data_IF_891191515578
#
_entry.id   IF_891191515578
#
_cell.length_a   1.000
_cell.length_b   1.000
_cell.length_c   1.000
_cell.angle_alpha   90.00
_cell.angle_beta   90.00
_cell.angle_gamma   90.00
#
_symmetry.space_group_name_H-M   'P 1'
#
loop_
_entity.id
_entity.type
_entity.pdbx_description
1 polymer ?
#
# COMPACT_ATOMS: atom_id res chain seq x y z
N UNK A 1 -16.22 4.40 1.45
CA UNK A 1 -15.32 4.48 0.63
C UNK A 1 -14.13 5.21 1.72
N UNK A 2 -13.37 4.45 3.05
CA UNK A 2 -12.60 5.50 3.65
C UNK A 2 -11.60 6.12 2.93
N UNK A 3 -11.36 7.00 2.76
CA UNK A 3 -10.27 7.97 1.95
C UNK A 3 -8.74 8.08 3.48
N UNK A 4 -8.09 6.80 3.18
CA UNK A 4 -7.21 6.94 3.96
C UNK A 4 -6.26 7.88 3.43
N UNK A 5 -6.16 9.14 4.27
CA UNK A 5 -5.06 10.41 3.22
C UNK A 5 -3.26 9.81 4.02
N UNK A 6 -2.58 10.35 3.44
CA UNK A 6 -0.90 10.33 4.24
C UNK A 6 -1.15 11.17 5.29
N UNK A 7 -0.69 11.16 6.24
CA UNK A 7 -0.36 11.68 7.74
C UNK A 7 0.61 12.57 7.16
N UNK A 8 1.68 12.54 6.41
CA UNK A 8 2.93 13.09 6.20
C UNK A 8 2.25 14.42 4.96
N UNK A 9 1.71 14.10 3.90
CA UNK A 9 1.00 15.03 3.24
C UNK A 9 -0.02 15.69 2.75
N UNK A 10 -1.02 15.19 3.25
CA UNK A 10 -2.39 14.89 3.57
C UNK A 10 -3.16 14.42 2.04
N UNK A 11 -2.27 13.83 1.17
CA UNK A 11 -2.58 13.25 -0.45
C UNK A 11 -3.73 12.04 0.23
N UNK A 12 -5.01 12.26 -0.53
CA UNK A 12 -5.57 11.06 -0.74
C UNK A 12 -4.77 10.05 -1.60
N UNK A 13 -4.42 10.03 -2.28
CA UNK A 13 -3.14 9.21 -3.38
C UNK A 13 -2.41 8.22 -2.53
N UNK A 14 -3.03 7.18 -1.78
CA UNK A 14 -2.60 6.03 -0.96
C UNK A 14 -3.10 4.90 -1.36
N UNK A 15 -2.13 4.16 -1.34
CA UNK A 15 -2.27 2.38 -1.59
C UNK A 15 -2.18 1.74 -0.60
N UNK A 16 -2.71 0.23 -0.56
CA UNK A 16 -2.70 -0.61 0.46
C UNK A 16 -1.37 -1.68 -0.31
N UNK A 17 -0.30 -1.82 1.02
CA UNK A 17 0.69 -2.58 0.83
C UNK A 17 -0.04 -3.87 0.92
N UNK A 18 0.39 -4.81 -0.19
CA UNK A 18 0.34 -6.38 -0.13
C UNK A 18 1.22 -6.95 -0.03
N UNK A 19 1.66 -7.97 1.27
CA UNK A 19 2.28 -8.55 1.82
C UNK A 19 2.42 -9.91 1.66
N UNK A 20 3.46 -11.26 1.62
CA UNK A 20 3.53 -12.44 1.86
C UNK A 20 3.09 -12.88 0.35
N UNK A 21 2.61 -13.81 0.05
CA UNK A 21 2.42 -14.69 -1.48
C UNK A 21 1.21 -13.73 -2.32
N UNK A 22 1.54 -12.76 -3.34
CA UNK A 22 0.38 -12.40 -3.63
C UNK A 22 -0.43 -13.63 -4.65
N UNK A 23 -1.73 -13.12 -5.19
CA UNK A 23 -2.61 -13.58 -5.76
C UNK A 23 -2.75 -13.32 -7.46
N UNK A 24 -3.08 -13.46 -8.31
CA UNK A 24 -3.06 -13.53 -9.65
C UNK A 24 -4.24 -11.96 -9.74
N UNK A 25 -4.98 -11.51 -8.73
CA UNK A 25 -5.55 -10.20 -8.47
C UNK A 25 -4.82 -9.17 -7.87
N UNK A 26 -3.70 -9.86 -6.55
CA UNK A 26 -3.07 -8.90 -6.03
C UNK A 26 -1.78 -8.54 -6.90
N UNK A 27 -1.67 -9.11 -8.50
CA UNK A 27 -0.62 -8.79 -9.34
C UNK A 27 -1.53 -7.84 -10.26
N UNK A 28 -2.19 -8.21 -10.61
CA UNK A 28 -3.22 -7.06 -11.84
C UNK A 28 -3.28 -5.67 -11.03
N UNK A 29 -3.58 -5.54 -9.71
CA UNK A 29 -4.09 -4.75 -8.89
C UNK A 29 -2.88 -3.94 -8.93
N UNK A 30 -1.88 -4.10 -8.41
CA UNK A 30 -0.34 -3.66 -8.63
C UNK A 30 -0.48 -2.87 -10.01
N UNK A 31 -0.72 -3.54 -10.77
CA UNK A 31 -0.01 -3.19 -12.51
C UNK A 31 -1.01 -1.79 -12.56
N UNK A 32 -2.23 -2.26 -12.35
CA UNK A 32 -3.82 -0.99 -12.05
C UNK A 32 -3.13 0.12 -11.41
N UNK A 33 -1.94 -0.20 -10.35
CA UNK A 33 -1.58 0.79 -9.40
C UNK A 33 -2.35 0.75 -8.45
N UNK A 34 -3.61 0.27 -7.76
CA UNK A 34 -4.52 0.05 -6.67
C UNK A 34 -4.18 -0.30 -6.00
N UNK A 35 -2.56 -1.35 -5.87
CA UNK A 35 -1.67 -1.86 -4.53
C UNK A 35 -0.14 -1.69 -4.88
N UNK A 36 0.30 -1.91 -3.66
CA UNK A 36 1.88 -2.23 -3.97
C UNK A 36 2.37 -3.35 -3.25
N UNK A 37 3.08 -4.36 -3.96
CA UNK A 37 4.09 -5.66 -3.39
C UNK A 37 5.12 -5.17 -2.49
N UNK A 38 4.99 -5.28 -1.17
CA UNK A 38 5.37 -4.98 -0.21
C UNK A 38 6.56 -6.10 -0.16
N UNK A 39 6.40 -7.07 -1.08
CA UNK A 39 7.39 -8.33 -0.73
C UNK A 39 7.01 -9.49 0.05
N UNK A 40 7.68 -10.77 0.24
CA UNK A 40 6.84 -12.23 0.70
C UNK A 40 7.59 -12.10 2.15
N UNK A 41 7.94 -11.03 2.84
CA UNK A 41 8.57 -11.49 4.48
C UNK A 41 7.29 -10.39 4.56
N UNK A 42 5.52 -10.07 5.32
CA UNK A 42 5.47 -9.54 6.39
C UNK A 42 6.14 -9.70 8.11
N UNK A 43 6.13 -8.98 8.36
CA UNK A 43 6.31 -8.38 10.02
C UNK A 43 5.49 -7.54 10.77
N UNK A 44 4.85 -7.61 11.89
CA UNK A 44 3.77 -7.29 12.37
C UNK A 44 4.11 -5.30 12.61
N UNK A 45 5.17 -5.22 12.26
CA UNK A 45 6.14 -3.39 12.06
C UNK A 45 5.72 -2.91 11.06
N UNK A 46 5.38 -3.97 9.76
CA UNK A 46 5.27 -3.39 8.06
C UNK A 46 4.40 -2.32 7.85
N UNK A 47 4.12 -1.50 6.82
CA UNK A 47 3.22 -0.28 7.10
C UNK A 47 2.14 -0.81 5.65
N UNK A 48 1.42 -1.19 6.49
CA UNK A 48 -0.18 -1.39 5.55
C UNK A 48 -0.45 -0.86 4.18
N UNK A 49 0.25 0.76 4.31
CA UNK A 49 0.31 1.45 3.26
C UNK A 49 1.12 2.04 2.62
N UNK A 50 1.02 2.66 1.37
CA UNK A 50 2.19 3.50 1.02
C UNK A 50 1.31 4.85 -0.07
N UNK A 51 1.88 6.19 -0.01
CA UNK A 51 1.31 7.09 -0.51
C UNK A 51 2.47 7.20 -2.06
N UNK A 52 1.45 7.39 -2.62
CA UNK A 52 1.79 7.38 -4.33
C UNK A 52 2.60 8.81 -4.44
N UNK A 53 2.11 9.56 -3.73
CA UNK A 53 2.65 10.92 -4.16
C UNK A 53 3.61 11.38 -3.39
N UNK A 54 3.87 10.94 -2.39
CA UNK A 54 5.38 11.28 -1.14
C UNK A 54 6.00 9.82 -0.83
N UNK A 55 5.78 9.30 -1.63
CA UNK A 55 6.20 7.72 -1.11
C UNK A 55 6.56 7.41 0.39
N UNK A 56 6.00 7.92 1.45
CA UNK A 56 5.70 7.75 2.62
C UNK A 56 4.62 6.37 3.07
N UNK A 57 5.11 5.37 3.57
CA UNK A 57 4.97 4.17 3.95
C UNK A 57 4.31 4.68 5.75
N UNK A 58 3.37 3.94 6.32
CA UNK A 58 2.52 4.11 7.27
C UNK A 58 1.27 2.89 7.34
N UNK A 59 1.04 2.84 8.60
CA UNK A 59 -0.41 2.14 9.28
C UNK A 59 -1.38 2.55 9.84
N UNK A 60 -2.41 2.37 9.59
CA UNK A 60 -3.52 3.12 10.88
C UNK A 60 -3.74 2.35 12.47
#
# INVERSE_FOLDING_TARGET
MANIKCPACGSAETVEIVYGMPDAEAFEAEKLGEVYLGGCCVSDNDPERICKRCGREFSR
#
